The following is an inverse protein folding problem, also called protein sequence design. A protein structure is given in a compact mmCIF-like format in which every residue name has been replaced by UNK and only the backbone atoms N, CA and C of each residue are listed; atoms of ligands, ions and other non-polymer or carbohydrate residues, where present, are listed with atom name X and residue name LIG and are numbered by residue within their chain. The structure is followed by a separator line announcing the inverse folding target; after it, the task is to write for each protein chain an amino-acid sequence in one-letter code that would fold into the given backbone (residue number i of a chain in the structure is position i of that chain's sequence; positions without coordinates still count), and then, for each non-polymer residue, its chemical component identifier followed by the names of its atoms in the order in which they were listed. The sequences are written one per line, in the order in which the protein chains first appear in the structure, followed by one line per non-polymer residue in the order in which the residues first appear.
data_IF_885428057847
#
_entry.id   IF_885428057847
#
_cell.length_a   1.000
_cell.length_b   1.000
_cell.length_c   1.000
_cell.angle_alpha   90.00
_cell.angle_beta   90.00
_cell.angle_gamma   90.00
#
_symmetry.space_group_name_H-M   'P 1'
#
loop_
_entity.id
_entity.type
_entity.pdbx_description
1 polymer ?
#
# COMPACT_ATOMS: atom_id res chain seq x y z
N UNK A 1 -2.68 -20.81 -6.05
CA UNK A 1 -2.87 -19.46 -6.12
C UNK A 1 -1.83 -18.88 -4.95
N UNK A 2 -0.51 -18.09 -5.21
CA UNK A 2 0.10 -17.38 -4.31
C UNK A 2 -0.29 -16.87 -3.34
N UNK A 3 0.32 -17.30 -2.48
CA UNK A 3 -0.31 -16.66 -0.35
C UNK A 3 -0.73 -15.22 -0.29
N UNK A 4 0.29 -13.81 -0.69
CA UNK A 4 -0.42 -12.99 -0.83
C UNK A 4 -1.51 -12.54 -1.72
N UNK A 5 -1.86 -13.64 -2.86
CA UNK A 5 -3.24 -13.20 -3.27
C UNK A 5 -4.24 -13.82 -2.64
N UNK A 6 -4.43 -14.73 -1.20
CA UNK A 6 -5.50 -15.12 -0.73
C UNK A 6 -5.83 -14.20 0.40
N UNK A 7 -5.65 -12.31 0.32
CA UNK A 7 -5.76 -12.12 1.02
C UNK A 7 -7.28 -11.69 1.79
N UNK A 8 -8.20 -11.79 1.21
CA UNK A 8 -9.57 -11.71 0.76
C UNK A 8 -9.90 -12.87 1.59
N UNK A 9 -9.57 -14.07 1.32
CA UNK A 9 -9.87 -15.65 1.51
C UNK A 9 -9.18 -15.57 2.62
N UNK A 10 -8.35 -14.90 3.30
CA UNK A 10 -8.30 -15.16 4.79
C UNK A 10 -8.41 -14.07 5.83
N UNK A 11 -8.61 -12.82 5.38
CA UNK A 11 -10.00 -12.40 5.91
C UNK A 11 -11.68 -12.85 6.46
N UNK A 12 -12.29 -13.21 5.16
CA UNK A 12 -13.08 -14.37 5.14
C UNK A 12 -12.76 -15.48 6.37
N UNK A 13 -12.08 -16.18 6.04
CA UNK A 13 -11.30 -17.38 7.32
C UNK A 13 -11.72 -16.76 8.68
N UNK A 14 -10.87 -15.71 8.85
CA UNK A 14 -10.72 -14.86 9.95
C UNK A 14 -11.84 -14.22 11.00
N UNK A 15 -13.11 -13.89 10.24
CA UNK A 15 -14.38 -13.40 10.46
C UNK A 15 -15.24 -14.46 10.76
N UNK A 16 -15.01 -15.84 9.90
CA UNK A 16 -15.73 -17.10 10.82
C UNK A 16 -15.81 -17.40 12.43
N UNK A 17 -14.39 -16.76 12.80
CA UNK A 17 -14.47 -17.08 14.28
C UNK A 17 -14.75 -16.20 14.96
N UNK A 18 -15.29 -15.12 14.70
CA UNK A 18 -16.09 -13.99 15.50
C UNK A 18 -17.36 -14.57 16.11
N UNK A 19 -17.93 -14.14 17.36
CA UNK A 19 -18.84 -13.94 17.94
C UNK A 19 -20.12 -13.75 16.95
N UNK A 20 -21.33 -14.46 17.11
CA UNK A 20 -22.36 -14.08 15.89
C UNK A 20 -23.12 -13.00 15.63
N UNK A 21 -22.99 -12.16 16.80
CA UNK A 21 -23.63 -11.05 16.61
C UNK A 21 -22.43 -9.94 15.60
N UNK A 22 -20.87 -9.88 15.83
CA UNK A 22 -20.13 -9.29 15.18
C UNK A 22 -19.50 -9.95 13.78
N UNK A 23 -19.94 -11.13 14.08
CA UNK A 23 -19.62 -12.36 12.40
C UNK A 23 -21.10 -11.43 11.35
N UNK A 24 -22.06 -11.45 11.86
CA UNK A 24 -22.37 -11.48 10.93
C UNK A 24 -22.60 -9.62 10.44
N UNK A 25 -22.45 -8.95 10.75
CA UNK A 25 -21.61 -7.01 10.69
C UNK A 25 -20.67 -6.96 9.83
N UNK A 26 -19.75 -8.28 10.14
CA UNK A 26 -18.28 -8.16 9.11
C UNK A 26 -18.73 -8.77 8.21
N UNK A 27 -19.59 -9.90 8.29
CA UNK A 27 -20.03 -10.82 6.35
C UNK A 27 -20.49 -9.87 5.49
N UNK A 28 -21.41 -8.71 6.31
CA UNK A 28 -22.05 -7.89 5.44
C UNK A 28 -21.50 -6.57 5.04
N UNK A 29 -20.42 -6.51 5.34
CA UNK A 29 -19.41 -5.29 5.47
C UNK A 29 -18.26 -5.71 4.21
N UNK A 30 -18.19 -7.36 4.27
CA UNK A 30 -16.97 -8.28 3.51
C UNK A 30 -17.65 -8.39 2.24
N UNK A 31 -19.10 -8.69 2.28
CA UNK A 31 -19.95 -8.65 0.75
C UNK A 31 -19.95 -7.66 0.24
N UNK A 32 -20.74 -6.33 0.59
CA UNK A 32 -20.22 -4.93 0.26
C UNK A 32 -19.20 -4.71 -0.34
N UNK A 33 -17.93 -5.18 0.06
CA UNK A 33 -17.09 -4.71 0.04
C UNK A 33 -16.28 -5.19 -1.63
N UNK A 34 -16.79 -6.90 -1.43
CA UNK A 34 -16.47 -7.62 -2.75
C UNK A 34 -17.30 -7.20 -3.67
N UNK A 35 -18.43 -6.83 -3.87
CA UNK A 35 -19.24 -6.64 -4.99
C UNK A 35 -19.06 -4.86 -5.56
N UNK A 36 -18.36 -4.22 -4.53
CA UNK A 36 -17.71 -2.68 -4.76
C UNK A 36 -16.41 -3.45 -5.99
N UNK A 37 -15.42 -4.15 -5.23
CA UNK A 37 -14.08 -4.46 -5.86
C UNK A 37 -14.38 -5.50 -7.21
N UNK A 38 -15.51 -6.15 -6.94
CA UNK A 38 -15.62 -6.83 -8.56
C UNK A 38 -15.92 -5.70 -9.57
N UNK A 39 -17.09 -4.99 -9.09
CA UNK A 39 -17.53 -3.75 -10.08
C UNK A 39 -16.38 -2.76 -10.71
N UNK A 40 -15.20 -2.55 -9.92
CA UNK A 40 -13.87 -2.20 -10.26
C UNK A 40 -12.70 -2.88 -10.94
N UNK A 41 -13.07 -4.07 -10.81
CA UNK A 41 -12.42 -4.76 -11.54
C UNK A 41 -13.24 -5.82 -12.68
N UNK A 42 -14.55 -5.96 -13.15
CA UNK A 42 -15.06 -6.25 -14.21
C UNK A 42 -14.43 -5.40 -15.84
N UNK A 43 -14.18 -3.66 -15.09
CA UNK A 43 -13.26 -3.81 -16.40
C UNK A 43 -12.38 -2.28 -16.53
N UNK A 44 -11.27 -3.53 -17.28
CA UNK A 44 -9.56 -2.72 -16.68
C UNK A 44 -9.51 -1.50 -17.83
N UNK A 45 -10.47 -0.83 -18.34
CA UNK A 45 -10.82 0.99 -18.10
C UNK A 45 -10.63 1.54 -17.22
N UNK A 46 -11.04 0.94 -16.03
CA UNK A 46 -11.52 1.48 -14.99
C UNK A 46 -10.50 2.05 -14.38
N UNK A 47 -10.91 3.81 -13.88
CA UNK A 47 -10.11 4.55 -13.45
C UNK A 47 -8.92 4.12 -12.25
N UNK A 48 -9.28 2.87 -11.57
CA UNK A 48 -8.52 2.37 -10.76
C UNK A 48 -7.17 1.68 -11.30
N UNK A 49 -7.29 1.13 -12.53
CA UNK A 49 -5.84 0.59 -13.49
C UNK A 49 -5.20 2.10 -13.97
N UNK A 50 -5.90 2.74 -14.31
CA UNK A 50 -5.12 4.08 -14.74
C UNK A 50 -3.75 4.70 -13.70
N UNK A 51 -4.99 4.75 -12.64
CA UNK A 51 -4.12 5.44 -11.25
C UNK A 51 -3.02 4.38 -10.90
N UNK A 52 -3.12 3.01 -10.89
CA UNK A 52 -2.08 2.19 -10.45
C UNK A 52 -1.29 2.21 -11.24
N UNK A 53 -1.12 2.48 -12.31
CA UNK A 53 0.12 2.39 -13.90
C UNK A 53 0.78 3.95 -13.53
N UNK A 54 0.25 4.84 -13.76
CA UNK A 54 0.52 6.25 -13.20
C UNK A 54 1.54 5.99 -12.28
N UNK A 55 0.79 5.24 -10.52
CA UNK A 55 1.72 5.53 -9.61
C UNK A 55 2.96 4.71 -9.62
N UNK A 56 2.95 3.75 -10.32
CA UNK A 56 4.04 2.24 -10.64
C UNK A 56 4.92 3.24 -11.58
N UNK A 57 4.51 3.76 -12.71
CA UNK A 57 5.53 4.88 -13.22
C UNK A 57 6.42 5.90 -12.78
N UNK A 58 5.83 6.41 -11.94
CA UNK A 58 6.19 7.51 -11.24
C UNK A 58 6.89 7.19 -10.40
N UNK A 59 6.93 5.46 -9.31
CA UNK A 59 7.94 5.31 -8.22
C UNK A 59 9.03 5.09 -9.42
N UNK A 60 8.75 4.34 -10.68
CA UNK A 60 9.84 3.58 -11.49
C UNK A 60 10.99 2.69 -10.62
N UNK A 61 12.61 2.91 -10.83
CA UNK A 61 13.51 2.73 -10.29
C UNK A 61 13.64 3.05 -8.88
N UNK A 62 12.97 4.12 -7.73
CA UNK A 62 13.12 4.68 -6.90
C UNK A 62 12.56 3.79 -5.65
N UNK A 63 12.97 4.02 -4.61
CA UNK A 63 12.82 3.12 -3.21
C UNK A 63 11.63 3.89 -3.05
N UNK A 64 10.61 3.63 -2.28
CA UNK A 64 9.33 4.10 -2.35
C UNK A 64 9.23 3.73 -0.36
N UNK A 65 9.07 4.85 -0.52
CA UNK A 65 8.56 5.73 1.07
C UNK A 65 7.52 5.76 1.81
N UNK A 66 6.55 4.82 2.47
CA UNK A 66 5.11 5.20 2.43
C UNK A 66 4.85 5.68 3.79
N UNK A 67 4.41 6.81 3.96
CA UNK A 67 3.67 6.86 5.26
C UNK A 67 2.23 7.15 5.46
N UNK A 68 1.98 6.72 6.60
CA UNK A 68 0.85 6.28 6.88
C UNK A 68 0.17 7.26 7.76
N UNK A 69 -1.05 7.52 8.15
CA UNK A 69 -1.85 7.93 9.06
C UNK A 69 -2.02 7.24 10.44
N UNK A 70 -3.66 6.71 10.02
CA UNK A 70 -4.49 5.81 11.48
C UNK A 70 -3.45 4.28 11.09
N UNK A 71 -3.89 3.75 12.15
CA UNK A 71 -3.71 2.46 12.59
C UNK A 71 -4.03 1.44 11.07
N UNK A 72 -4.91 1.87 10.34
CA UNK A 72 -6.10 1.24 9.54
C UNK A 72 -5.06 1.23 7.57
N UNK A 73 -4.68 2.39 8.06
CA UNK A 73 -4.09 2.97 6.63
C UNK A 73 -2.52 2.45 7.17
N UNK A 74 -2.19 2.36 8.35
CA UNK A 74 -0.59 1.95 8.75
C UNK A 74 -0.68 0.09 8.05
N UNK A 75 -1.85 -0.39 8.53
CA UNK A 75 -1.87 -2.27 7.86
C UNK A 75 -1.61 -2.19 6.17
N UNK A 76 -2.38 -0.79 5.42
CA UNK A 76 -2.35 -1.39 4.55
C UNK A 76 -0.75 -1.00 3.79
N UNK A 77 -0.56 0.26 4.17
CA UNK A 77 0.98 0.97 3.76
C UNK A 77 2.34 -0.62 4.31
N UNK A 78 1.54 -1.57 5.11
CA UNK A 78 2.36 -2.26 5.12
C UNK A 78 2.34 -3.80 3.89
N UNK A 79 0.99 -3.69 4.03
CA UNK A 79 0.60 -4.57 2.42
C UNK A 79 1.60 -3.85 1.21
N UNK A 80 1.25 -2.82 1.34
CA UNK A 80 1.80 -2.09 0.04
C UNK A 80 3.42 -2.18 -0.27
N UNK A 81 3.91 -2.35 0.90
CA UNK A 81 5.63 -2.46 1.02
C UNK A 81 5.67 -4.21 0.59
N UNK A 82 5.01 -4.84 0.97
CA UNK A 82 5.07 -6.25 0.93
C UNK A 82 5.07 -6.89 -0.11
N UNK A 83 3.97 -6.48 -0.93
CA UNK A 83 3.67 -6.77 -2.53
C UNK A 83 4.52 -5.93 -3.58
N UNK A 84 5.17 -4.42 -3.18
CA UNK A 84 6.08 -4.20 -3.91
C UNK A 84 7.39 -4.83 -3.72
N UNK A 85 8.00 -5.58 -2.65
CA UNK A 85 8.89 -6.05 -2.11
C UNK A 85 8.34 -7.88 -3.11
N UNK A 86 7.65 -8.60 -2.67
CA UNK A 86 7.44 -9.69 -3.55
C UNK A 86 7.59 -9.52 -5.14
N UNK A 87 6.38 -8.12 -5.48
CA UNK A 87 5.68 -8.45 -7.01
C UNK A 87 7.16 -8.28 -7.91
N UNK A 88 7.34 -7.04 -7.69
CA UNK A 88 8.56 -6.14 -8.14
C UNK A 88 9.78 -6.53 -7.52
N UNK A 89 10.35 -7.32 -6.94
CA UNK A 89 11.49 -6.91 -6.23
C UNK A 89 12.37 -5.70 -5.63
N UNK A 90 11.50 -4.37 -5.86
CA UNK A 90 11.45 -3.12 -5.39
C UNK A 90 11.62 -3.03 -3.86
N UNK A 91 12.87 -1.74 -3.29
CA UNK A 91 12.87 -1.60 -2.41
C UNK A 91 11.39 -0.67 -1.64
N UNK A 92 10.71 -0.99 -0.57
CA UNK A 92 9.92 0.04 -0.05
C UNK A 92 10.27 -0.12 1.41
N UNK A 93 10.01 0.87 2.23
CA UNK A 93 9.94 1.15 3.54
C UNK A 93 8.68 1.86 4.40
N UNK A 94 8.22 1.36 5.16
CA UNK A 94 6.98 2.45 5.81
C UNK A 94 7.23 3.03 7.00
N UNK A 95 6.94 4.18 7.16
CA UNK A 95 6.10 5.14 8.67
C UNK A 95 5.02 4.99 8.92
N UNK A 96 4.75 6.05 9.98
CA UNK A 96 3.43 5.95 10.36
C UNK A 96 3.36 7.36 11.14
N UNK A 97 2.53 8.36 10.78
CA UNK A 97 1.91 9.59 11.53
C UNK A 97 1.41 9.23 12.89
N UNK A 98 1.99 9.64 14.29
CA UNK A 98 2.68 10.92 14.35
C UNK A 98 4.19 10.80 14.48
N UNK A 99 4.46 9.68 14.39
CA UNK A 99 6.44 8.99 14.95
C UNK A 99 7.06 9.49 13.44
N UNK A 100 6.91 9.62 12.10
CA UNK A 100 8.13 9.94 11.19
C UNK A 100 8.06 11.62 11.56
N UNK A 101 7.69 12.61 12.23
CA UNK A 101 7.56 13.60 12.46
C UNK A 101 8.77 13.73 13.65
N UNK A 102 8.89 12.46 14.17
CA UNK A 102 9.67 13.11 15.51
C UNK A 102 11.83 12.80 15.10
N UNK A 103 11.43 11.63 14.11
CA UNK A 103 13.21 11.37 13.87
C UNK A 103 13.15 11.22 12.29
N UNK A 104 12.21 10.45 11.43
CA UNK A 104 12.50 10.23 10.03
C UNK A 104 12.87 11.72 9.21
N UNK A 105 11.66 12.93 9.66
CA UNK A 105 11.77 13.54 8.50
C UNK A 105 13.19 14.47 8.58
N UNK A 106 13.89 13.97 9.71
CA UNK A 106 15.66 14.68 9.73
C UNK A 106 16.27 13.89 8.56
N UNK A 107 15.94 12.62 8.08
CA UNK A 107 16.91 11.82 7.30
C UNK A 107 16.96 12.68 5.63
N UNK A 108 16.04 13.39 5.36
CA UNK A 108 15.74 14.33 4.31
C UNK A 108 16.81 15.06 3.99
N UNK A 109 16.99 15.73 5.51
CA UNK A 109 18.20 16.89 5.01
C UNK A 109 19.71 16.61 4.59
N UNK A 110 19.77 14.95 4.80
CA UNK A 110 21.41 15.09 4.20
C UNK A 110 21.74 15.00 3.34
N UNK A 111 21.17 14.45 2.08
CA UNK A 111 21.38 14.37 0.89
C UNK A 111 19.68 14.68 0.05
N UNK A 112 19.65 16.41 -0.16
CA UNK A 112 18.39 16.64 -0.76
C UNK A 112 18.24 15.96 -2.40
N UNK A 113 19.68 15.95 -3.27
CA UNK A 113 19.66 15.76 -4.60
C UNK A 113 19.69 14.23 -4.66
N UNK A 114 20.68 13.13 -4.05
CA UNK A 114 20.24 11.84 -3.78
C UNK A 114 19.05 11.36 -3.93
N UNK A 115 18.43 11.84 -2.50
CA UNK A 115 16.57 11.55 -1.66
C UNK A 115 15.96 11.87 -3.15
N UNK A 116 15.60 12.83 -3.88
CA UNK A 116 15.12 12.74 -4.74
C UNK A 116 15.26 11.98 -6.41
N UNK A 117 16.70 11.93 -7.00
CA UNK A 117 16.93 10.52 -7.32
C UNK A 117 16.23 9.56 -7.08
N UNK A 118 16.76 9.11 -5.41
CA UNK A 118 16.73 7.32 -5.55
C UNK A 118 15.47 7.25 -4.58
N UNK A 119 14.45 7.86 -4.17
CA UNK A 119 13.23 8.28 -3.28
C UNK A 119 12.21 8.77 -3.48
N UNK A 120 11.04 8.21 -3.50
CA UNK A 120 9.85 8.37 -4.28
C UNK A 120 8.97 8.37 -2.53
N UNK A 121 8.20 9.27 -2.08
CA UNK A 121 7.50 9.93 -0.85
C UNK A 121 6.35 9.41 -1.35
N UNK A 122 4.91 8.54 -1.13
CA UNK A 122 3.81 8.40 -1.05
C UNK A 122 3.34 8.10 0.86
N UNK A 123 2.38 9.19 0.74
CA UNK A 123 1.29 9.63 1.97
C UNK A 123 0.08 9.47 1.59
N UNK A 124 0.07 7.95 2.59
CA UNK A 124 -1.77 6.57 2.14
C UNK A 124 -2.07 7.44 3.09
N UNK A 125 -3.49 8.34 2.81
CA UNK A 125 -3.88 8.97 3.53
C UNK A 125 -5.78 7.87 3.61
N UNK A 126 -6.51 7.99 4.84
CA UNK A 126 -7.45 7.50 5.14
C UNK A 126 -8.40 8.51 5.70
N UNK A 127 -9.63 8.19 6.30
CA UNK A 127 -9.87 9.08 7.49
C UNK A 127 -9.48 9.04 8.58
N UNK A 128 -8.94 10.36 8.70
CA UNK A 128 -7.99 10.35 9.59
C UNK A 128 -8.21 11.57 10.62
N UNK A 129 -7.69 11.50 11.39
CA UNK A 129 -8.05 12.61 12.54
C UNK A 129 -7.45 13.94 12.13
N UNK A 130 -8.22 15.19 12.46
CA UNK A 130 -7.61 16.35 11.86
C UNK A 130 -6.23 16.87 11.63
N UNK A 131 -5.97 16.33 12.71
CA UNK A 131 -4.31 16.56 13.25
C UNK A 131 -3.05 15.77 12.28
N UNK A 132 -3.59 14.33 11.80
CA UNK A 132 -3.13 14.16 11.01
C UNK A 132 -2.86 14.14 9.60
N UNK A 133 -4.19 14.73 9.83
CA UNK A 133 -4.68 15.64 7.74
C UNK A 133 -3.43 16.59 7.83
N UNK A 134 -3.56 17.36 8.78
CA UNK A 134 -2.33 18.68 8.95
C UNK A 134 -1.17 17.97 8.91
N UNK A 135 -0.60 16.79 9.44
CA UNK A 135 0.42 16.53 9.59
C UNK A 135 0.90 16.14 7.93
N UNK A 136 -0.14 15.74 7.35
CA UNK A 136 0.44 15.22 6.06
C UNK A 136 0.44 16.84 4.94
N UNK A 137 -0.25 17.62 5.16
CA UNK A 137 0.30 18.79 4.30
C UNK A 137 1.02 19.67 4.82
N UNK A 138 1.80 19.42 6.32
CA UNK A 138 2.79 19.84 6.47
C UNK A 138 4.10 18.92 5.61
N UNK A 139 4.35 17.80 5.82
CA UNK A 139 4.95 16.97 5.24
C UNK A 139 5.22 17.38 3.89
N UNK A 140 4.22 17.62 2.70
CA UNK A 140 4.19 17.96 1.64
C UNK A 140 5.14 19.31 1.44
N UNK A 141 4.86 20.10 2.21
CA UNK A 141 5.11 21.20 2.08
C UNK A 141 6.91 21.54 2.71
N UNK A 142 7.17 20.72 3.64
CA UNK A 142 8.84 20.74 4.10
C UNK A 142 9.28 19.70 3.11
N UNK A 143 9.01 18.51 2.10
CA UNK A 143 9.47 17.54 1.45
C UNK A 143 9.30 18.04 0.12
N UNK A 144 8.35 18.92 -0.47
CA UNK A 144 7.81 18.72 -1.38
C UNK A 144 9.32 19.23 -2.57
N UNK A 145 10.25 20.04 -2.25
CA UNK A 145 11.62 20.22 -3.14
C UNK A 145 12.82 19.36 -2.64
N UNK A 146 12.51 18.08 -1.97
CA UNK A 146 13.76 17.67 -1.56
C UNK A 146 13.26 16.46 -2.13
N UNK A 147 12.11 15.50 -2.16
CA UNK A 147 11.62 14.06 -2.74
C UNK A 147 10.27 14.97 -3.63
N UNK A 148 10.14 13.34 -4.72
CA UNK A 148 8.84 13.64 -5.65
C UNK A 148 7.80 13.25 -4.25
N UNK A 149 6.90 13.67 -4.05
CA UNK A 149 5.50 13.09 -3.36
C UNK A 149 4.32 12.69 -4.07
N UNK A 150 3.83 11.51 -3.82
CA UNK A 150 2.57 11.45 -4.02
C UNK A 150 1.93 11.49 -3.25
N UNK A 151 0.64 11.78 -2.86
CA UNK A 151 -0.61 12.11 -2.01
C UNK A 151 -1.61 10.82 -2.67
N UNK A 152 -1.99 9.82 -1.46
CA UNK A 152 -3.07 9.30 -2.51
C UNK A 152 -3.78 9.25 -1.18
N UNK A 153 -4.74 9.57 -1.44
CA UNK A 153 -6.37 9.25 -0.76
C UNK A 153 -7.29 8.77 -1.02
N UNK A 154 -8.08 8.24 0.08
CA UNK A 154 -8.76 7.25 0.22
C UNK A 154 -10.00 7.31 -0.23
N UNK A 155 -11.09 6.68 -0.97
CA UNK A 155 -11.91 6.39 -0.70
C UNK A 155 -12.93 7.13 0.78
N UNK A 156 -13.60 7.53 1.19
CA UNK A 156 -14.91 7.46 2.34
C UNK A 156 -15.68 7.43 2.54
N UNK A 157 -16.12 6.01 3.12
CA UNK A 157 -17.68 5.54 2.96
C UNK A 157 -18.25 5.14 4.31
N UNK A 158 -19.33 4.51 4.34
CA UNK A 158 -19.80 4.27 6.06
C UNK A 158 -19.47 2.86 6.41
N UNK A 159 -18.46 2.10 4.82
CA UNK A 159 -17.76 1.07 5.18
C UNK A 159 -16.56 1.09 5.30
N UNK A 160 -16.26 0.89 6.39
CA UNK A 160 -14.52 0.90 6.39
C UNK A 160 -14.16 -0.16 5.89
N UNK A 161 -14.38 -1.24 5.88
CA UNK A 161 -14.07 -3.07 4.95
C UNK A 161 -13.76 -2.45 3.24
N UNK A 162 -14.75 -1.51 2.84
CA UNK A 162 -14.74 -1.61 1.41
C UNK A 162 -13.54 -0.52 1.27
N UNK A 163 -13.28 0.50 2.06
CA UNK A 163 -12.12 1.53 1.92
C UNK A 163 -10.87 0.99 2.80
N UNK A 164 -10.72 0.05 2.97
CA UNK A 164 -9.79 -0.62 3.56
C UNK A 164 -9.00 -1.58 2.12
N UNK A 165 -10.10 -2.04 1.51
CA UNK A 165 -10.14 -3.01 0.43
C UNK A 165 -9.67 -2.17 -0.60
N UNK A 166 -10.35 -0.89 -0.86
CA UNK A 166 -9.86 -0.30 -1.89
C UNK A 166 -8.36 -0.05 -2.52
N UNK A 167 -8.12 0.84 -1.07
CA UNK A 167 -6.54 0.84 -0.87
C UNK A 167 -5.96 0.00 -1.23
N UNK A 168 -6.25 -1.33 -0.75
CA UNK A 168 -5.20 -2.83 -1.04
C UNK A 168 -5.48 -3.20 -2.56
N UNK A 169 -6.34 -2.86 -2.98
CA UNK A 169 -6.14 -3.12 -4.64
C UNK A 169 -5.38 -2.26 -5.50
N UNK A 170 -5.34 -1.01 -4.97
CA UNK A 170 -4.88 0.40 -5.35
C UNK A 170 -3.20 -0.33 -5.61
N UNK A 171 -2.90 -0.73 -4.21
CA UNK A 171 -1.26 -1.52 -3.92
C UNK A 171 -1.01 -2.83 -4.79
N UNK A 172 -1.90 -3.39 -4.50
CA UNK A 172 -1.91 -4.86 -5.51
C UNK A 172 -1.34 -4.28 -6.90
N UNK A 173 -2.60 -3.73 -7.47
CA UNK A 173 -2.15 -3.14 -8.85
C UNK A 173 -0.79 -2.30 -8.99
N UNK A 174 -0.47 -1.74 -8.25
CA UNK A 174 0.52 -0.93 -8.02
C UNK A 174 1.99 -1.87 -8.30
N UNK A 175 1.96 -2.76 -7.39
CA UNK A 175 3.04 -3.32 -7.34
C UNK A 175 3.65 -4.67 -8.55
N UNK A 176 1.98 -4.99 -9.57
CA UNK A 176 2.06 -5.38 -10.34
C UNK A 176 2.50 -4.98 -11.28
N UNK A 177 1.87 -3.41 -11.82
CA UNK A 177 2.36 -2.75 -13.14
C UNK A 177 4.01 -2.26 -12.80
N UNK A 178 4.18 -1.87 -11.30
CA UNK A 178 6.09 -1.49 -11.17
C UNK A 178 6.65 -2.92 -11.86
N UNK A 179 6.31 -4.06 -11.45
CA UNK A 179 6.97 -5.38 -11.96
C UNK A 179 7.02 -5.39 -13.41
N UNK A 180 6.11 -4.97 -14.02
CA UNK A 180 5.75 -4.52 -15.72
C UNK A 180 6.68 -3.93 -16.07
N UNK A 181 6.48 -2.63 -15.40
CA UNK A 181 7.26 -1.19 -15.52
C UNK A 181 9.11 -1.78 -15.86
N UNK A 182 9.34 -2.54 -14.90
CA UNK A 182 10.89 -2.71 -14.76
C UNK A 182 11.45 -4.08 -15.27
N UNK A 183 10.19 -4.77 -15.85
CA UNK A 183 11.08 -6.20 -16.46
C UNK A 183 10.79 -7.18 -15.79
N UNK A 184 10.16 -7.44 -14.28
CA UNK A 184 10.43 -8.16 -13.51
C UNK A 184 9.07 -9.15 -13.11
N UNK A 185 9.57 -10.65 -13.77
CA UNK A 185 8.79 -11.49 -13.14
C UNK A 185 7.98 -11.48 -11.69
N UNK A 186 6.94 -10.90 -11.63
CA UNK A 186 6.00 -11.02 -10.64
C UNK A 186 6.05 -12.28 -9.60
N UNK A 187 6.30 -13.61 -10.64
CA UNK A 187 5.78 -15.04 -9.80
C UNK A 187 7.38 -15.58 -9.50
N UNK A 188 8.80 -14.87 -10.02
CA UNK A 188 10.12 -15.60 -9.23
C UNK A 188 10.08 -15.42 -7.49
N UNK A 189 10.23 -16.26 -7.24
CA UNK A 189 10.68 -15.96 -6.19
C UNK A 189 12.14 -17.18 -5.56
N UNK A 190 12.68 -17.55 -6.18
CA UNK A 190 13.90 -18.46 -6.35
C UNK A 190 14.87 -17.70 -4.93
N UNK A 191 14.92 -16.73 -4.25
CA UNK A 191 15.57 -15.79 -3.55
C UNK A 191 15.05 -16.67 -1.97
N UNK A 192 13.62 -16.94 -1.85
CA UNK A 192 13.00 -16.97 -1.12
C UNK A 192 13.42 -19.16 -0.99
N UNK A 193 12.90 -19.41 -2.10
CA UNK A 193 13.12 -20.83 -2.05
C UNK A 193 14.68 -21.07 -1.91
N UNK A 194 15.85 -20.52 -2.09
CA UNK A 194 17.29 -21.07 -1.62
C UNK A 194 17.33 -20.71 -0.45
N UNK A 195 16.77 -19.70 0.52
CA UNK A 195 16.78 -19.28 1.65
C UNK A 195 16.46 -20.49 2.26
N UNK A 196 15.01 -21.44 2.16
CA UNK A 196 14.51 -22.31 2.30
C UNK A 196 14.91 -23.62 2.58
N UNK A 197 16.04 -23.75 1.27
CA UNK A 197 16.78 -25.12 1.61
C UNK A 197 17.78 -25.02 1.99
N UNK A 198 18.59 -23.72 1.84
CA UNK A 198 19.66 -23.47 3.24
C UNK A 198 19.36 -23.79 4.38
N UNK A 199 18.08 -23.15 4.81
CA UNK A 199 17.77 -23.61 6.66
C UNK A 199 17.48 -24.91 6.68
N UNK A 200 16.95 -25.39 5.83
CA UNK A 200 16.66 -27.22 5.92
C UNK A 200 17.87 -28.20 5.69
N UNK A 201 19.07 -27.60 5.46
CA UNK A 201 20.45 -28.68 5.61
C UNK A 201 21.13 -28.42 7.02
#
# INVERSE_FOLDING_TARGET
LQPRAAFGLMTKAVVNYLPNQTKEFFINACDEAGNYLNNLTEDTSNEVFEISRDIANQIGSKTAVIYAGSDLTYLVAQRWKTQINENSKSKAYVGFMPEVHHNEILSWEADPDGSKNNFILILLRGDDHKKIDNRFELTKELLGSKVDVLDIKNISSDNLIKDLFHLVLIGDLVSVNLADHLNIDPFNIDAIENLKKKLKG
#
